data_IF_980301569129
#
_entry.id   IF_980301569129
#
_cell.length_a   1.000
_cell.length_b   1.000
_cell.length_c   1.000
_cell.angle_alpha   90.00
_cell.angle_beta   90.00
_cell.angle_gamma   90.00
#
_symmetry.space_group_name_H-M   'P 1'
#
loop_
_entity.id
_entity.type
_entity.pdbx_description
1 polymer ?
#
# COMPACT_ATOMS: atom_id res chain seq x y z
N UNK A 1 -42.64 -10.56 15.88
CA UNK A 1 -42.26 -10.33 14.18
C UNK A 1 -40.91 -9.95 13.88
N UNK A 2 -40.68 -8.69 14.77
CA UNK A 2 -39.69 -8.12 14.57
C UNK A 2 -38.38 -8.48 14.49
N UNK A 3 -37.43 -9.80 14.96
CA UNK A 3 -35.98 -10.23 14.85
C UNK A 3 -35.09 -10.47 13.58
N UNK A 4 -35.81 -11.15 12.76
CA UNK A 4 -35.80 -11.43 11.66
C UNK A 4 -35.29 -10.50 10.35
N UNK A 5 -36.28 -9.43 10.10
CA UNK A 5 -36.39 -8.07 9.37
C UNK A 5 -35.00 -7.68 9.37
N UNK A 6 -34.33 -7.37 10.65
CA UNK A 6 -33.09 -7.04 10.77
C UNK A 6 -32.15 -7.49 11.02
N UNK A 7 -32.01 -8.85 10.36
CA UNK A 7 -30.43 -9.54 10.12
C UNK A 7 -29.85 -9.36 8.83
N UNK A 8 -30.98 -8.38 7.96
CA UNK A 8 -30.63 -8.30 6.21
C UNK A 8 -29.94 -7.33 5.86
N UNK A 9 -30.15 -6.37 6.29
CA UNK A 9 -29.74 -4.23 6.36
C UNK A 9 -28.78 -4.18 6.98
N UNK A 10 -27.38 -3.39 6.09
CA UNK A 10 -26.77 -2.92 7.14
C UNK A 10 -27.51 -1.21 7.12
N UNK A 11 -27.22 -0.40 8.60
CA UNK A 11 -27.44 0.51 8.46
C UNK A 11 -25.82 1.78 8.80
N UNK A 12 -25.90 2.66 7.45
CA UNK A 12 -24.41 3.07 7.68
C UNK A 12 -24.57 4.57 7.33
N UNK A 13 -23.64 5.08 8.25
CA UNK A 13 -23.85 7.18 7.90
C UNK A 13 -22.41 7.45 6.84
N UNK A 14 -23.31 8.02 5.39
CA UNK A 14 -21.54 8.71 4.92
C UNK A 14 -21.89 9.89 4.75
N UNK A 15 -20.85 10.57 4.81
CA UNK A 15 -20.53 11.89 4.20
C UNK A 15 -20.49 12.36 2.74
N UNK A 16 -21.05 13.37 2.40
CA UNK A 16 -20.27 13.80 1.01
C UNK A 16 -20.40 15.43 1.04
N UNK A 17 -19.35 16.00 1.08
CA UNK A 17 -19.18 17.76 0.64
C UNK A 17 -20.05 18.30 2.00
N UNK A 18 -19.56 17.51 3.56
CA UNK A 18 -20.41 18.22 4.46
C UNK A 18 -21.84 18.13 4.76
N UNK A 19 -22.29 17.10 3.91
CA UNK A 19 -24.24 16.71 4.17
C UNK A 19 -23.76 15.34 4.59
N UNK A 20 -24.76 14.79 5.45
CA UNK A 20 -24.69 13.41 6.22
C UNK A 20 -25.81 12.80 5.40
N UNK A 21 -25.55 11.34 4.95
CA UNK A 21 -26.94 10.44 4.49
C UNK A 21 -26.42 9.27 4.87
N UNK A 22 -27.98 8.94 5.70
CA UNK A 22 -27.81 7.44 5.87
C UNK A 22 -28.19 6.72 4.98
N UNK A 23 -27.12 5.47 4.78
CA UNK A 23 -27.50 4.67 3.56
C UNK A 23 -27.60 3.09 4.45
N UNK A 24 -28.58 2.44 3.44
CA UNK A 24 -28.90 0.74 3.81
C UNK A 24 -28.63 -0.13 2.80
N UNK A 25 -27.84 -1.13 3.18
CA UNK A 25 -27.44 -1.78 2.23
C UNK A 25 -27.34 -3.18 2.52
N UNK A 26 -28.46 -3.57 1.67
CA UNK A 26 -28.54 -5.28 1.60
C UNK A 26 -28.29 -6.17 0.98
N UNK A 27 -27.14 -7.14 1.75
CA UNK A 27 -26.25 -7.75 1.26
C UNK A 27 -27.13 -9.14 0.21
N UNK A 28 -27.84 -9.55 0.50
CA UNK A 28 -28.43 -10.67 -0.39
C UNK A 28 -29.09 -10.04 -1.35
N UNK A 29 -29.13 -8.80 -2.07
CA UNK A 29 -29.09 -8.63 -3.39
C UNK A 29 -28.46 -7.76 -4.06
N UNK A 30 -27.12 -7.17 -3.43
CA UNK A 30 -26.25 -6.23 -3.55
C UNK A 30 -27.26 -4.55 -3.78
N UNK A 31 -28.33 -4.34 -3.15
CA UNK A 31 -28.82 -2.98 -3.38
C UNK A 31 -28.72 -2.24 -2.17
N UNK A 32 -28.82 -0.95 -2.40
CA UNK A 32 -28.26 0.04 -1.50
C UNK A 32 -29.67 1.20 -1.46
N UNK A 33 -30.02 1.91 -0.77
CA UNK A 33 -30.92 3.30 -0.88
C UNK A 33 -30.01 3.82 0.57
N UNK A 34 -30.19 5.27 0.16
CA UNK A 34 -29.92 6.62 0.83
C UNK A 34 -31.19 7.31 1.27
N UNK A 35 -30.79 8.07 2.55
CA UNK A 35 -31.63 8.99 2.81
C UNK A 35 -30.80 9.98 3.14
N UNK A 36 -31.15 11.47 3.06
CA UNK A 36 -30.56 12.29 3.59
C UNK A 36 -30.92 13.00 5.05
N UNK A 37 -30.15 12.80 6.03
CA UNK A 37 -30.27 12.69 6.88
C UNK A 37 -31.01 14.79 8.19
N UNK A 38 -30.73 15.87 6.78
CA UNK A 38 -31.16 16.71 7.49
C UNK A 38 -32.60 17.05 6.91
N UNK A 39 -33.10 16.32 5.66
CA UNK A 39 -34.63 16.43 5.22
C UNK A 39 -35.16 15.45 5.74
N UNK A 40 -34.74 14.29 6.06
CA UNK A 40 -35.01 13.09 6.56
C UNK A 40 -36.01 12.33 5.05
N UNK A 41 -35.66 12.88 4.22
CA UNK A 41 -36.15 12.45 2.55
C UNK A 41 -35.29 11.73 1.74
N UNK A 42 -36.01 10.42 1.45
CA UNK A 42 -35.47 9.46 0.34
C UNK A 42 -34.58 10.16 -0.54
N UNK A 43 -33.21 10.36 -0.73
CA UNK A 43 -32.67 10.38 -1.74
C UNK A 43 -32.54 9.15 -3.10
N UNK A 44 -31.95 8.39 -2.74
CA UNK A 44 -32.26 7.23 -3.44
C UNK A 44 -33.02 6.04 -2.94
N UNK A 45 -34.02 5.67 -4.16
CA UNK A 45 -34.79 4.34 -3.44
C UNK A 45 -34.13 3.21 -3.45
N UNK A 46 -34.33 1.99 -3.09
CA UNK A 46 -33.69 0.87 -2.87
C UNK A 46 -33.63 0.52 -4.66
N UNK A 47 -32.04 0.57 -4.93
CA UNK A 47 -31.39 0.37 -5.95
C UNK A 47 -30.39 -1.02 -6.18
N UNK A 48 -30.24 -1.48 -7.40
CA UNK A 48 -29.28 -2.63 -7.10
C UNK A 48 -27.81 -1.74 -7.30
N UNK A 49 -26.79 -1.85 -6.77
CA UNK A 49 -25.55 -1.50 -6.24
C UNK A 49 -24.79 -1.76 -7.90
N UNK A 50 -23.93 -0.49 -8.05
CA UNK A 50 -22.95 -0.50 -9.41
C UNK A 50 -22.19 -2.13 -9.28
N UNK A 51 -21.92 -2.83 -10.63
CA UNK A 51 -21.24 -4.12 -10.62
C UNK A 51 -19.64 -3.96 -9.76
N UNK A 52 -18.95 -2.56 -9.38
CA UNK A 52 -17.89 -2.55 -8.67
C UNK A 52 -17.91 -2.40 -6.75
N UNK A 53 -19.01 -2.19 -6.61
CA UNK A 53 -19.90 -2.08 -5.29
C UNK A 53 -19.43 -3.57 -4.39
N UNK A 54 -18.83 -3.69 -3.62
CA UNK A 54 -18.69 -5.15 -3.22
C UNK A 54 -18.76 -4.83 -1.39
N UNK A 55 -19.61 -6.30 -0.18
CA UNK A 55 -19.79 -5.90 0.71
C UNK A 55 -18.42 -5.59 1.53
N UNK A 56 -17.29 -5.51 1.52
CA UNK A 56 -15.78 -5.57 1.48
C UNK A 56 -15.58 -4.36 1.46
N UNK A 57 -16.28 -3.40 0.98
CA UNK A 57 -16.04 -2.02 0.38
C UNK A 57 -16.66 -0.98 1.68
N UNK A 58 -17.26 -1.44 2.40
CA UNK A 58 -18.00 -0.70 3.73
C UNK A 58 -17.75 -1.12 4.70
N UNK A 59 -16.85 -0.23 5.20
CA UNK A 59 -15.42 0.23 6.23
C UNK A 59 -15.28 1.63 6.52
N UNK A 60 -15.31 1.84 7.90
CA UNK A 60 -15.23 3.12 8.76
C UNK A 60 -13.86 3.75 7.86
N UNK A 61 -14.48 5.01 7.43
CA UNK A 61 -13.29 5.75 6.13
C UNK A 61 -13.22 5.62 4.88
N UNK A 62 -13.70 4.48 4.49
CA UNK A 62 -14.33 3.95 3.27
C UNK A 62 -14.55 4.68 2.42
N UNK A 63 -13.78 5.48 1.13
CA UNK A 63 -14.63 5.70 0.02
C UNK A 63 -15.27 5.05 -1.00
N UNK A 64 -16.50 5.16 -1.22
CA UNK A 64 -17.43 4.34 -2.02
C UNK A 64 -18.21 5.37 -3.44
N UNK A 65 -17.69 4.41 -4.36
CA UNK A 65 -18.52 5.43 -5.70
C UNK A 65 -19.86 4.96 -6.04
N UNK A 66 -20.62 5.62 -5.36
CA UNK A 66 -22.31 5.26 -5.75
C UNK A 66 -22.66 6.35 -6.98
N UNK A 67 -23.58 5.71 -8.28
CA UNK A 67 -24.08 6.59 -8.89
C UNK A 67 -23.54 7.79 -9.68
N UNK A 68 -22.13 7.72 -10.14
CA UNK A 68 -21.22 9.16 -9.77
C UNK A 68 -21.08 9.87 -8.73
N UNK A 69 -21.05 9.34 -7.73
CA UNK A 69 -20.81 10.50 -6.54
C UNK A 69 -20.01 9.54 -5.60
N UNK A 70 -18.42 10.22 -5.12
CA UNK A 70 -18.03 9.41 -4.11
C UNK A 70 -18.94 10.01 -2.53
N UNK A 71 -19.05 8.96 -1.78
CA UNK A 71 -19.13 8.90 -0.33
C UNK A 71 -18.24 8.06 0.65
N UNK A 72 -17.71 8.82 1.77
CA UNK A 72 -16.75 8.05 2.96
C UNK A 72 -18.45 7.85 3.79
N UNK A 73 -17.85 6.60 4.22
CA UNK A 73 -18.56 5.72 5.40
C UNK A 73 -17.64 6.38 6.92
N UNK A 74 -18.94 7.00 7.74
CA UNK A 74 -18.16 7.70 8.52
C UNK A 74 -18.67 6.61 9.98
N UNK A 75 -19.96 5.97 9.86
CA UNK A 75 -20.18 5.44 11.27
C UNK A 75 -21.13 4.35 10.95
N UNK A 76 -21.44 3.72 11.75
CA UNK A 76 -22.27 2.60 11.82
C UNK A 76 -23.88 3.16 12.40
N UNK A 77 -24.77 2.47 11.91
CA UNK A 77 -25.67 3.75 12.56
C UNK A 77 -26.70 1.99 13.41
N UNK A 78 -26.00 1.26 13.64
CA UNK A 78 -26.67 0.23 14.42
C UNK A 78 -25.78 -0.93 14.75
N UNK A 79 -25.89 -1.41 16.18
CA UNK A 79 -24.56 -2.36 17.12
C UNK A 79 -24.64 -3.61 16.13
N UNK A 80 -25.49 -4.26 15.41
CA UNK A 80 -25.13 -5.50 14.40
C UNK A 80 -24.53 -5.39 13.46
N UNK A 81 -24.87 -4.26 12.49
CA UNK A 81 -23.67 -3.50 11.68
C UNK A 81 -22.42 -3.27 12.09
N UNK A 82 -22.29 -2.26 12.88
CA UNK A 82 -21.03 -1.98 13.96
C UNK A 82 -20.38 -3.51 14.14
N UNK A 83 -20.84 -4.52 14.74
CA UNK A 83 -20.32 -6.08 15.27
C UNK A 83 -19.73 -6.86 13.78
N UNK A 84 -20.52 -6.65 12.60
CA UNK A 84 -20.74 -7.06 11.60
C UNK A 84 -20.01 -6.94 10.22
N UNK A 85 -19.32 -5.24 9.98
CA UNK A 85 -19.00 -4.74 9.21
C UNK A 85 -17.44 -4.05 9.88
N UNK A 86 -17.73 -3.92 11.34
CA UNK A 86 -16.82 -2.98 11.59
C UNK A 86 -15.64 -4.08 12.35
N UNK A 87 -16.13 -5.03 11.60
CA UNK A 87 -14.92 -6.52 11.75
C UNK A 87 -14.55 -6.63 10.04
N UNK A 88 -15.08 -6.22 9.18
CA UNK A 88 -14.62 -6.90 7.23
C UNK A 88 -13.69 -5.74 7.00
N UNK A 89 -13.11 -4.46 7.38
CA UNK A 89 -12.25 -3.80 7.17
C UNK A 89 -11.82 -2.76 8.26
N UNK A 90 -10.99 -3.71 9.29
CA UNK A 90 -10.63 -2.58 10.17
C UNK A 90 -8.86 -2.44 9.69
N UNK A 91 -8.77 -1.18 9.86
CA UNK A 91 -7.07 -0.77 9.99
C UNK A 91 -6.53 -0.81 11.67
N UNK A 92 -5.42 -1.64 10.79
CA UNK A 92 -4.36 -1.06 12.86
C UNK A 92 -3.28 -1.40 11.97
N UNK A 93 -2.04 -1.08 12.81
CA UNK A 93 -0.69 -0.22 13.01
C UNK A 93 0.46 -1.35 13.37
N UNK A 94 1.27 -1.65 12.72
CA UNK A 94 2.62 -2.07 13.39
C UNK A 94 3.81 -1.16 12.90
N UNK A 95 4.52 -0.67 14.14
CA UNK A 95 5.84 0.05 13.28
C UNK A 95 6.92 -1.43 14.35
N UNK A 96 7.94 -1.15 14.13
CA UNK A 96 8.89 -1.81 14.03
C UNK A 96 10.64 -1.11 13.37
N UNK A 97 11.91 -1.83 14.04
CA UNK A 97 13.23 -1.24 14.09
C UNK A 97 13.68 -1.91 13.21
N UNK A 98 13.28 -3.56 13.26
CA UNK A 98 14.27 -4.36 12.83
C UNK A 98 14.28 -3.73 10.95
N UNK A 99 15.09 -3.85 9.94
CA UNK A 99 14.60 -3.02 8.75
C UNK A 99 15.42 -4.37 8.20
N UNK A 100 16.15 -5.20 8.52
CA UNK A 100 16.21 -6.68 8.18
C UNK A 100 15.19 -7.71 8.33
N UNK A 101 13.80 -7.53 9.08
CA UNK A 101 12.82 -7.89 8.98
C UNK A 101 11.76 -7.86 7.63
N UNK A 102 12.19 -6.60 7.27
CA UNK A 102 10.99 -5.73 6.57
C UNK A 102 10.02 -6.99 5.41
N UNK A 103 11.06 -8.08 4.46
CA UNK A 103 10.71 -8.65 3.99
C UNK A 103 10.23 -10.09 4.01
N UNK A 104 10.68 -10.39 5.53
CA UNK A 104 9.27 -11.44 6.20
C UNK A 104 8.31 -10.84 6.91
N UNK A 105 8.31 -9.71 7.61
CA UNK A 105 7.38 -8.52 7.82
C UNK A 105 6.17 -9.03 6.68
N UNK A 106 6.25 -8.04 5.57
CA UNK A 106 5.66 -8.20 4.68
C UNK A 106 5.35 -9.20 3.64
N UNK A 107 5.79 -10.15 3.59
CA UNK A 107 5.39 -11.32 3.33
C UNK A 107 4.31 -12.21 4.40
N UNK A 108 4.76 -12.08 6.10
CA UNK A 108 4.12 -12.83 6.79
C UNK A 108 2.35 -11.62 6.67
N UNK A 109 2.45 -10.17 6.35
CA UNK A 109 1.47 -9.24 6.26
C UNK A 109 0.14 -10.14 5.13
N UNK A 110 1.03 -10.08 3.40
CA UNK A 110 0.12 -10.28 2.69
C UNK A 110 -0.77 -11.90 2.61
N UNK A 111 0.44 -13.55 3.63
CA UNK A 111 -0.22 -14.57 4.08
C UNK A 111 -1.33 -14.59 4.93
N UNK A 112 -1.36 -13.21 5.31
CA UNK A 112 -2.41 -13.72 6.59
C UNK A 112 -3.57 -12.19 5.68
N UNK A 113 -3.59 -12.18 4.66
CA UNK A 113 -4.84 -11.70 3.72
C UNK A 113 -4.91 -9.94 4.58
N UNK A 114 -3.64 -9.49 4.79
CA UNK A 114 -3.66 -7.85 5.16
C UNK A 114 -3.22 -7.16 3.66
N UNK A 115 -3.76 -6.03 3.75
CA UNK A 115 -3.58 -5.19 2.61
C UNK A 115 -3.01 -3.87 3.11
N UNK A 116 -2.00 -3.66 2.66
CA UNK A 116 -0.98 -2.54 2.68
C UNK A 116 -2.19 -1.02 2.44
N UNK A 117 -2.48 -0.38 3.22
CA UNK A 117 -2.81 1.19 3.00
C UNK A 117 -1.57 2.21 3.20
N UNK A 118 -0.89 2.27 4.48
CA UNK A 118 0.78 2.76 4.31
C UNK A 118 1.72 2.32 4.87
N UNK A 119 3.00 2.83 4.15
CA UNK A 119 3.96 2.03 4.96
C UNK A 119 4.97 3.39 4.71
N UNK A 120 5.89 3.43 5.78
CA UNK A 120 6.80 4.15 5.41
C UNK A 120 8.37 3.81 6.30
N UNK A 121 8.87 4.10 6.02
CA UNK A 121 10.61 4.26 6.65
C UNK A 121 10.73 5.56 6.99
N UNK A 122 11.17 6.50 8.17
CA UNK A 122 11.60 7.56 8.85
C UNK A 122 11.97 7.40 10.30
N UNK A 123 12.64 8.57 10.64
CA UNK A 123 13.58 8.57 11.76
C UNK A 123 12.51 9.03 12.92
N UNK A 124 12.80 8.28 14.00
CA UNK A 124 12.13 8.17 15.31
C UNK A 124 12.94 8.92 16.03
N UNK A 125 12.57 9.27 17.18
CA UNK A 125 13.02 9.57 18.54
C UNK A 125 14.84 9.23 18.75
N UNK A 126 15.99 10.30 18.83
CA UNK A 126 16.94 9.78 18.89
C UNK A 126 17.56 9.17 17.31
N UNK A 127 16.92 9.70 16.44
CA UNK A 127 17.56 8.99 15.04
C UNK A 127 17.50 7.75 14.68
N UNK A 128 16.22 6.64 15.41
CA UNK A 128 16.54 5.51 15.20
C UNK A 128 15.37 5.09 13.56
N UNK A 129 15.85 4.43 13.02
CA UNK A 129 15.18 4.02 11.67
C UNK A 129 13.98 3.06 12.27
N UNK A 130 12.77 3.24 11.91
CA UNK A 130 11.63 3.10 12.41
C UNK A 130 10.54 2.81 10.97
N UNK A 131 10.27 1.86 10.95
CA UNK A 131 8.95 1.52 9.74
C UNK A 131 7.81 1.35 10.13
N UNK A 132 6.69 2.12 9.70
CA UNK A 132 5.60 2.05 10.30
C UNK A 132 4.17 1.28 9.09
N UNK A 133 3.72 0.66 9.05
CA UNK A 133 2.95 -0.16 8.31
C UNK A 133 2.12 0.13 8.90
N UNK A 134 0.52 0.37 8.27
CA UNK A 134 -0.54 -0.02 8.44
C UNK A 134 -1.51 -0.65 7.29
N UNK A 135 -2.26 -1.52 7.79
CA UNK A 135 -2.60 -2.42 7.30
C UNK A 135 -4.46 -2.39 7.13
N UNK A 136 -5.15 -2.77 6.30
CA UNK A 136 -6.70 -3.26 6.37
C UNK A 136 -6.54 -4.53 6.01
N UNK A 137 -7.67 -5.00 6.86
CA UNK A 137 -8.22 -6.57 6.67
C UNK A 137 -9.06 -6.57 7.95
N UNK A 138 -9.37 -7.96 7.88
CA UNK A 138 -10.91 -8.54 8.60
C UNK A 138 -10.01 -8.71 10.10
N UNK A 139 -10.51 -8.43 10.97
CA UNK A 139 -10.30 -8.51 12.60
C UNK A 139 -8.96 -8.28 12.69
N UNK A 140 -8.23 -6.70 11.79
CA UNK A 140 -7.05 -6.60 11.61
C UNK A 140 -6.73 -6.38 13.29
N UNK A 141 -7.90 -5.40 14.35
CA UNK A 141 -6.96 -5.22 15.69
C UNK A 141 -6.74 -6.09 16.65
N UNK A 142 -7.59 -7.52 16.19
CA UNK A 142 -7.24 -9.21 17.02
C UNK A 142 -5.89 -9.68 16.54
N UNK A 143 -6.02 -9.19 14.68
CA UNK A 143 -5.21 -10.68 14.10
C UNK A 143 -3.67 -10.30 14.34
N UNK A 144 -3.43 -8.75 13.98
CA UNK A 144 -2.07 -8.32 13.73
C UNK A 144 -1.43 -8.21 15.38
N UNK A 145 -1.59 -7.95 16.28
CA UNK A 145 -1.00 -8.86 17.31
C UNK A 145 -0.84 -9.90 17.50
N UNK A 146 -1.55 -10.76 16.87
CA UNK A 146 -0.78 -12.30 17.35
C UNK A 146 0.09 -12.54 16.18
N UNK A 147 -0.17 -12.12 15.15
CA UNK A 147 1.79 -12.19 13.89
C UNK A 147 2.49 -11.61 14.47
N UNK A 148 2.09 -10.65 15.10
CA UNK A 148 3.80 -9.78 15.60
C UNK A 148 4.31 -10.70 16.89
N UNK A 149 3.34 -11.09 17.66
CA UNK A 149 3.77 -11.84 18.62
C UNK A 149 5.29 -12.69 17.80
N UNK A 150 4.49 -13.40 16.92
CA UNK A 150 5.26 -14.75 15.73
C UNK A 150 6.12 -13.78 15.47
N UNK A 151 6.42 -12.58 14.86
CA UNK A 151 7.65 -11.73 14.18
C UNK A 151 8.70 -11.84 15.69
N UNK A 152 8.21 -11.14 16.58
CA UNK A 152 9.32 -10.66 17.87
C UNK A 152 9.80 -12.27 18.19
N UNK A 153 9.15 -12.94 18.18
CA UNK A 153 9.66 -14.38 18.93
C UNK A 153 10.67 -15.26 17.53
N UNK A 154 10.81 -14.64 16.67
CA UNK A 154 11.60 -14.79 15.36
C UNK A 154 12.94 -13.72 15.18
N UNK A 155 12.66 -12.59 15.06
CA UNK A 155 13.24 -11.05 15.36
C UNK A 155 14.05 -10.72 16.26
N UNK A 156 13.21 -10.49 16.81
CA UNK A 156 13.38 -9.08 18.06
C UNK A 156 14.69 -9.44 19.20
N UNK A 157 15.09 -10.84 19.25
CA UNK A 157 16.07 -10.75 20.48
C UNK A 157 15.73 -10.56 21.39
N UNK A 158 16.53 -9.94 22.27
CA UNK A 158 16.45 -9.35 23.66
C UNK A 158 15.65 -7.70 23.88
N UNK A 159 15.72 -7.14 22.61
CA UNK A 159 14.97 -5.60 22.32
C UNK A 159 13.52 -5.77 21.91
N UNK A 160 13.04 -4.86 22.42
CA UNK A 160 11.75 -4.41 21.93
C UNK A 160 11.72 -3.75 20.74
N UNK A 161 11.86 -4.42 19.55
CA UNK A 161 11.67 -3.90 18.40
C UNK A 161 10.48 -3.84 17.24
N UNK A 162 9.26 -4.26 17.76
CA UNK A 162 8.33 -4.64 17.01
C UNK A 162 6.90 -3.51 18.53
N UNK A 163 6.18 -2.61 18.07
CA UNK A 163 5.25 -2.01 18.93
C UNK A 163 3.70 -2.03 17.74
N UNK A 164 2.36 -2.61 18.49
CA UNK A 164 1.63 -2.83 17.66
C UNK A 164 0.32 -1.91 18.48
N UNK A 165 -1.03 -1.48 17.44
CA UNK A 165 -1.93 -0.92 17.95
C UNK A 165 -2.93 -2.00 18.34
N UNK A 166 -3.08 -1.93 20.09
CA UNK A 166 -3.79 -2.84 20.98
C UNK A 166 -5.49 -2.78 20.14
N UNK A 167 -6.17 -1.78 20.11
CA UNK A 167 -7.62 -1.41 19.88
C UNK A 167 -7.31 -0.26 18.86
N UNK A 168 -8.59 -0.57 18.25
CA UNK A 168 -8.93 0.29 17.28
C UNK A 168 -8.53 2.26 17.69
N UNK A 169 -9.22 2.46 18.70
CA UNK A 169 -8.64 4.03 19.10
C UNK A 169 -7.39 3.91 19.26
N UNK A 170 -6.82 3.42 19.66
CA UNK A 170 -4.46 3.16 19.26
C UNK A 170 -4.51 3.53 17.90
N UNK A 171 -5.13 2.51 17.35
CA UNK A 171 -4.61 2.70 15.26
C UNK A 171 -5.08 3.80 14.90
N UNK A 172 -5.95 4.40 15.15
CA UNK A 172 -6.33 5.83 15.53
C UNK A 172 -5.50 6.79 15.61
N UNK A 173 -5.12 6.82 16.77
CA UNK A 173 -4.10 7.79 17.58
C UNK A 173 -2.74 7.81 17.12
N UNK A 174 -2.12 6.68 16.22
CA UNK A 174 -0.83 6.19 15.68
C UNK A 174 -1.06 6.59 14.56
N UNK A 175 -1.97 6.35 13.45
CA UNK A 175 -2.34 7.01 12.06
C UNK A 175 -2.20 8.26 12.34
N UNK A 176 -2.60 9.34 13.35
CA UNK A 176 -2.83 10.64 14.04
C UNK A 176 -0.95 11.16 13.87
N UNK A 177 -0.57 10.31 14.75
CA UNK A 177 0.94 10.85 14.97
C UNK A 177 1.87 10.53 13.70
N UNK A 178 1.81 9.57 12.94
CA UNK A 178 2.89 9.16 12.34
C UNK A 178 2.66 9.30 10.96
N UNK A 179 1.34 9.71 10.58
CA UNK A 179 0.98 10.07 9.22
C UNK A 179 0.73 11.64 9.03
N UNK A 180 -0.40 11.94 9.82
CA UNK A 180 -0.51 13.44 9.75
C UNK A 180 0.81 14.45 10.08
N UNK A 181 1.91 13.65 10.81
CA UNK A 181 3.12 14.86 11.27
C UNK A 181 4.00 14.26 10.42
N UNK A 182 4.46 15.22 10.11
CA UNK A 182 5.90 15.20 9.15
C UNK A 182 7.13 14.71 9.81
N UNK A 183 7.64 13.72 9.45
CA UNK A 183 9.14 12.62 10.12
C UNK A 183 10.13 12.99 9.38
N UNK A 184 11.71 13.36 9.85
CA UNK A 184 12.89 12.99 9.61
C UNK A 184 13.17 11.63 8.51
N UNK A 185 13.39 11.96 7.52
CA UNK A 185 13.69 10.54 6.23
C UNK A 185 14.78 10.51 6.68
N UNK A 186 15.38 8.80 6.29
CA UNK A 186 16.67 8.66 6.95
C UNK A 186 17.52 8.18 5.47
N UNK A 187 16.60 9.25 4.36
CA UNK A 187 17.27 9.49 2.85
C UNK A 187 18.46 10.00 2.77
N UNK A 188 19.80 9.13 2.08
CA UNK A 188 21.10 9.65 1.87
C UNK A 188 21.00 10.95 0.69
N UNK A 189 20.27 10.23 -0.20
CA UNK A 189 20.66 11.25 -1.10
C UNK A 189 22.33 11.43 -1.79
N UNK A 190 23.29 10.14 -1.64
CA UNK A 190 23.98 10.52 -1.58
C UNK A 190 24.47 9.08 -1.74
N UNK A 191 25.60 8.83 -3.25
CA UNK A 191 25.66 7.33 -3.11
C UNK A 191 24.62 6.17 -3.66
N UNK A 192 23.33 6.46 -3.84
CA UNK A 192 22.21 5.48 -3.60
C UNK A 192 21.51 5.57 -5.01
N UNK A 193 20.82 4.64 -5.38
CA UNK A 193 19.21 4.37 -5.88
C UNK A 193 18.22 4.08 -5.92
N UNK A 194 17.43 4.51 -6.61
CA UNK A 194 16.24 4.94 -6.73
C UNK A 194 15.12 3.47 -7.25
N UNK A 195 14.61 2.36 -6.50
CA UNK A 195 14.24 1.26 -6.88
C UNK A 195 12.52 1.40 -6.50
N UNK A 196 11.96 1.46 -7.19
CA UNK A 196 10.50 0.96 -7.26
C UNK A 196 9.84 -0.32 -7.61
N UNK A 197 9.31 -0.96 -6.76
CA UNK A 197 8.01 -1.89 -6.22
C UNK A 197 6.98 -1.50 -6.85
N UNK A 198 6.37 -2.52 -8.08
CA UNK A 198 5.58 -2.09 -9.04
C UNK A 198 3.99 -2.85 -8.37
N UNK A 199 2.85 -1.90 -8.55
CA UNK A 199 1.86 -1.99 -7.88
C UNK A 199 1.18 -3.85 -8.26
N UNK A 200 1.49 -4.63 -9.44
CA UNK A 200 1.50 -6.12 -9.86
C UNK A 200 2.38 -6.91 -8.61
N UNK A 201 3.60 -6.56 -8.17
CA UNK A 201 4.48 -6.71 -7.12
C UNK A 201 3.94 -7.08 -5.90
N UNK A 202 2.98 -5.97 -5.58
CA UNK A 202 2.67 -5.48 -4.12
C UNK A 202 1.07 -7.02 -4.48
N UNK A 203 0.13 -6.28 -5.24
CA UNK A 203 -1.01 -7.16 -5.80
C UNK A 203 -0.70 -9.04 -5.57
N UNK A 204 0.41 -9.25 -5.54
CA UNK A 204 0.68 -10.91 -6.25
C UNK A 204 1.28 -11.48 -4.86
N UNK A 205 1.58 -10.15 -4.12
CA UNK A 205 2.18 -10.79 -2.62
C UNK A 205 3.61 -11.10 -2.60
N UNK A 206 4.18 -10.67 -3.82
CA UNK A 206 6.05 -10.81 -4.07
C UNK A 206 6.86 -10.28 -3.49
N UNK A 207 6.04 -8.75 -3.13
CA UNK A 207 7.01 -7.63 -2.30
C UNK A 207 8.24 -7.92 -1.15
N UNK A 208 7.46 -8.68 -0.48
CA UNK A 208 8.30 -9.26 0.87
C UNK A 208 10.13 -9.71 -0.13
N UNK A 209 9.40 -11.07 -0.68
CA UNK A 209 10.66 -11.45 -1.80
C UNK A 209 11.60 -11.04 -1.97
N UNK A 210 10.77 -9.68 -2.50
CA UNK A 210 11.84 -8.67 -3.09
C UNK A 210 12.73 -7.61 -2.21
N UNK A 211 12.39 -7.36 -1.05
CA UNK A 211 13.10 -6.87 0.09
C UNK A 211 14.32 -8.04 0.71
N UNK A 212 13.40 -9.30 0.50
CA UNK A 212 14.44 -10.37 1.22
C UNK A 212 15.43 -10.01 0.01
N UNK A 213 15.26 -10.57 -1.34
CA UNK A 213 16.63 -10.67 -2.09
C UNK A 213 17.39 -9.38 -2.12
N UNK A 214 16.37 -8.01 -2.16
CA UNK A 214 17.70 -7.03 -1.96
C UNK A 214 18.60 -6.90 -0.80
N UNK A 215 18.28 -6.89 0.38
CA UNK A 215 18.87 -7.18 1.72
C UNK A 215 19.78 -8.35 1.37
N UNK A 216 19.77 -9.82 0.76
CA UNK A 216 20.39 -10.72 0.63
C UNK A 216 21.61 -10.51 -0.47
N UNK A 217 21.16 -9.43 -1.36
CA UNK A 217 22.65 -8.79 -2.18
C UNK A 217 23.17 -7.91 -1.58
N UNK A 218 23.69 -7.51 -0.28
CA UNK A 218 24.44 -6.59 0.55
C UNK A 218 24.22 -5.37 -0.04
N UNK A 219 22.69 -4.93 -0.39
CA UNK A 219 22.00 -3.54 -0.38
C UNK A 219 21.28 -3.08 0.70
N UNK A 220 21.85 -2.17 1.07
CA UNK A 220 21.06 -1.48 2.41
C UNK A 220 19.61 -0.43 1.68
N UNK A 221 18.28 -0.99 2.68
CA UNK A 221 17.87 0.17 2.69
C UNK A 221 17.59 1.11 3.17
N UNK A 222 17.88 2.90 2.61
CA UNK A 222 17.83 3.76 3.35
C UNK A 222 16.65 4.64 3.71
N UNK A 223 15.69 4.22 2.59
CA UNK A 223 14.59 4.77 3.04
C UNK A 223 13.53 3.94 1.97
N UNK A 224 12.18 3.83 2.46
CA UNK A 224 11.17 3.09 1.76
C UNK A 224 9.96 4.02 1.97
N UNK A 225 9.05 4.27 0.97
CA UNK A 225 7.79 4.73 0.96
C UNK A 225 7.11 3.94 0.34
N UNK A 226 5.46 3.69 0.73
CA UNK A 226 4.08 3.45 -0.21
C UNK A 226 3.66 4.56 -0.65
N UNK A 227 3.01 4.66 -2.00
CA UNK A 227 2.66 5.85 -2.81
C UNK A 227 1.86 5.27 -3.95
N UNK A 228 0.77 6.02 -3.98
CA UNK A 228 0.19 6.20 -5.26
C UNK A 228 0.56 7.42 -6.41
N UNK A 229 0.32 7.00 -7.42
CA UNK A 229 1.13 8.19 -8.06
C UNK A 229 -0.25 8.30 -9.30
N UNK A 230 -0.53 9.53 -10.01
CA UNK A 230 -1.37 9.51 -10.77
C UNK A 230 -0.44 9.68 -12.46
N UNK A 231 -1.56 9.91 -13.14
CA UNK A 231 -0.71 9.79 -14.53
C UNK A 231 0.26 10.83 -14.80
N UNK A 232 0.29 11.84 -14.63
CA UNK A 232 0.79 13.33 -14.47
C UNK A 232 2.63 12.98 -13.66
N UNK A 233 1.89 12.87 -12.86
CA UNK A 233 3.37 12.41 -12.02
C UNK A 233 4.76 10.93 -12.53
N UNK A 234 3.42 9.84 -13.08
CA UNK A 234 4.39 8.73 -13.16
C UNK A 234 4.54 9.34 -14.91
N UNK A 235 4.12 9.61 -15.40
CA UNK A 235 4.70 10.27 -17.28
C UNK A 235 5.86 11.09 -16.55
N UNK A 236 5.81 12.42 -15.48
CA UNK A 236 7.23 12.99 -15.39
C UNK A 236 8.24 11.70 -15.30
N UNK A 237 7.66 11.14 -13.81
CA UNK A 237 8.64 9.93 -13.48
C UNK A 237 9.41 9.19 -14.83
N UNK A 238 8.27 9.03 -15.80
CA UNK A 238 9.23 8.25 -16.57
C UNK A 238 9.67 8.84 -17.94
N UNK A 239 9.46 10.30 -18.17
CA UNK A 239 9.99 11.16 -18.91
C UNK A 239 11.48 10.77 -19.90
N UNK A 240 12.67 10.14 -18.82
CA UNK A 240 13.86 9.68 -19.84
C UNK A 240 13.45 8.76 -20.61
N UNK A 241 12.46 8.00 -20.62
CA UNK A 241 12.09 6.80 -21.56
C UNK A 241 11.24 7.13 -22.61
N UNK A 242 11.02 7.65 -22.55
CA UNK A 242 10.12 8.22 -23.55
C UNK A 242 10.70 8.59 -25.14
N UNK A 243 10.10 7.40 -26.00
CA UNK A 243 10.98 7.30 -27.23
C UNK A 243 11.74 6.43 -27.22
N UNK A 244 12.22 5.76 -25.89
CA UNK A 244 13.39 5.19 -25.83
C UNK A 244 12.84 3.40 -25.64
N UNK A 245 11.65 3.61 -24.55
CA UNK A 245 10.89 2.25 -24.20
C UNK A 245 9.69 2.22 -25.16
N UNK A 246 9.56 0.93 -25.48
CA UNK A 246 8.61 0.33 -26.40
C UNK A 246 7.45 0.61 -25.63
N UNK A 247 5.93 0.88 -25.60
CA UNK A 247 4.84 1.03 -24.93
C UNK A 247 5.05 1.89 -23.73
N UNK A 248 5.51 3.55 -23.66
CA UNK A 248 5.77 4.20 -22.68
C UNK A 248 3.91 4.52 -21.97
N UNK A 249 3.07 4.61 -23.04
CA UNK A 249 1.62 4.89 -22.21
C UNK A 249 1.25 3.07 -21.18
N UNK A 250 1.99 2.18 -21.86
CA UNK A 250 1.43 0.75 -20.61
C UNK A 250 2.11 1.15 -19.61
N UNK A 251 3.76 1.70 -19.47
CA UNK A 251 4.66 1.44 -18.50
C UNK A 251 4.08 2.42 -17.32
N UNK A 252 3.30 3.83 -17.93
CA UNK A 252 2.72 4.74 -17.27
C UNK A 252 1.47 4.68 -16.37
N UNK A 253 0.55 3.67 -17.47
CA UNK A 253 -0.42 2.78 -17.03
C UNK A 253 -0.48 1.79 -15.85
N UNK A 254 0.77 1.08 -16.18
CA UNK A 254 0.50 0.19 -15.08
C UNK A 254 1.50 0.80 -13.87
N UNK A 255 2.75 1.55 -13.76
CA UNK A 255 2.51 2.31 -12.62
C UNK A 255 1.65 3.01 -12.02
N UNK A 256 0.31 3.61 -12.51
CA UNK A 256 -0.66 4.31 -12.02
C UNK A 256 -2.00 3.16 -11.31
N UNK A 257 -1.71 2.22 -11.81
CA UNK A 257 -2.54 0.46 -11.61
C UNK A 257 -3.08 0.31 -10.16
N UNK A 258 -2.00 1.04 -9.03
CA UNK A 258 -2.12 1.03 -7.84
C UNK A 258 -1.13 0.89 -7.41
N UNK A 259 -1.31 1.45 -5.80
CA UNK A 259 0.18 1.48 -5.05
C UNK A 259 1.63 0.99 -5.61
N UNK A 260 2.63 2.34 -5.03
CA UNK A 260 3.99 1.18 -5.44
C UNK A 260 4.46 1.32 -4.26
N UNK A 261 5.38 0.86 -4.03
CA UNK A 261 6.59 1.15 -3.00
C UNK A 261 8.10 1.78 -3.83
N UNK A 262 8.20 2.42 -3.27
CA UNK A 262 9.92 3.47 -3.67
C UNK A 262 10.76 3.03 -2.74
N UNK A 263 12.47 2.81 -2.95
CA UNK A 263 13.12 2.80 -2.04
C UNK A 263 14.24 3.33 -2.14
N UNK A 264 15.35 3.98 -1.53
CA UNK A 264 16.58 4.03 -1.48
C UNK A 264 17.48 3.01 -0.92
N UNK A 265 18.32 2.72 -2.50
CA UNK A 265 19.20 1.70 -1.76
C UNK A 265 20.51 2.02 -1.38
N UNK A 266 21.46 1.54 -1.31
CA UNK A 266 23.33 2.06 -0.98
C UNK A 266 23.90 0.73 -1.14
N UNK A 267 24.86 0.64 -1.95
CA UNK A 267 25.80 -0.74 -1.51
C UNK A 267 27.20 -0.38 -2.14
N UNK A 268 27.95 -1.19 -1.92
CA UNK A 268 29.27 -0.91 -2.03
C UNK A 268 29.72 -1.21 -3.75
N UNK A 269 30.28 -0.66 -4.62
CA UNK A 269 30.53 -0.68 -6.22
C UNK A 269 29.33 -0.10 -6.96
N UNK A 270 29.92 -0.93 -8.02
CA UNK A 270 29.21 -0.51 -9.56
C UNK A 270 27.60 -0.40 -9.37
N UNK A 271 26.87 -1.11 -8.15
CA UNK A 271 26.08 -1.56 -8.30
C UNK A 271 25.05 -0.46 -8.25
N UNK A 272 25.59 0.70 -7.79
CA UNK A 272 24.73 1.93 -7.30
C UNK A 272 24.64 2.82 -8.75
N UNK A 273 25.81 2.78 -10.11
CA UNK A 273 26.10 3.10 -10.68
C UNK A 273 25.20 2.67 -11.83
N UNK A 274 24.42 1.72 -11.85
CA UNK A 274 23.16 1.54 -12.71
C UNK A 274 22.06 2.17 -12.27
N UNK A 275 21.73 2.84 -12.87
CA UNK A 275 19.90 3.56 -12.83
C UNK A 275 18.85 2.22 -12.53
N UNK A 276 18.75 1.89 -11.26
CA UNK A 276 17.71 0.76 -11.02
C UNK A 276 16.47 1.43 -10.70
N UNK A 277 15.69 1.44 -12.42
CA UNK A 277 14.13 1.16 -11.68
C UNK A 277 13.94 -0.03 -11.95
N UNK A 278 14.37 -0.81 -11.17
CA UNK A 278 13.74 -2.26 -10.72
C UNK A 278 12.64 -2.69 -11.30
N UNK A 279 12.16 -2.81 -12.56
CA UNK A 279 10.98 -3.32 -13.60
C UNK A 279 10.92 -4.93 -13.22
N UNK A 280 10.76 -5.12 -11.88
CA UNK A 280 10.87 -6.90 -11.24
C UNK A 280 9.49 -7.24 -12.37
N UNK A 281 9.75 -7.29 -13.38
CA UNK A 281 8.61 -8.18 -14.22
C UNK A 281 7.30 -7.99 -14.76
N UNK A 282 6.98 -7.22 -15.61
CA UNK A 282 5.97 -8.06 -16.37
C UNK A 282 6.30 -8.03 -17.78
N UNK A 283 6.97 -7.04 -17.85
CA UNK A 283 7.40 -7.09 -20.01
C UNK A 283 8.82 -6.96 -20.54
N UNK A 284 9.80 -7.54 -19.48
CA UNK A 284 10.98 -8.75 -20.32
C UNK A 284 10.68 -10.09 -20.40
N UNK A 285 9.11 -10.55 -20.93
CA UNK A 285 9.31 -11.66 -21.11
C UNK A 285 8.97 -11.66 -22.97
N UNK A 286 9.93 -11.34 -23.59
CA UNK A 286 11.02 -11.79 -24.81
C UNK A 286 12.33 -12.05 -24.45
N UNK A 287 12.40 -12.80 -24.25
CA UNK A 287 13.86 -13.81 -24.52
C UNK A 287 13.83 -14.91 -23.31
N UNK A 288 13.32 -15.68 -23.55
CA UNK A 288 13.48 -17.58 -22.55
C UNK A 288 12.38 -17.76 -21.77
N UNK A 289 11.67 -18.52 -22.69
CA UNK A 289 11.01 -19.85 -21.79
C UNK A 289 11.66 -20.19 -20.56
N UNK A 290 10.76 -21.45 -19.48
CA UNK A 290 11.45 -22.00 -18.79
C UNK A 290 11.49 -21.54 -17.40
N UNK A 291 10.57 -21.59 -16.55
CA UNK A 291 10.47 -22.33 -14.92
C UNK A 291 11.64 -22.21 -14.26
N UNK A 292 12.58 -21.36 -13.57
CA UNK A 292 13.54 -21.76 -13.08
C UNK A 292 13.88 -20.66 -11.43
N UNK A 293 13.69 -21.82 -10.23
CA UNK A 293 14.28 -21.34 -8.97
C UNK A 293 15.24 -20.45 -9.09
N UNK A 294 13.92 -18.92 -8.14
CA UNK A 294 14.67 -17.83 -7.25
C UNK A 294 16.00 -17.73 -6.60
N UNK A 295 16.24 -18.99 -6.10
CA UNK A 295 18.23 -18.97 -5.56
C UNK A 295 19.11 -19.05 -6.23
N UNK A 296 19.43 -19.30 -7.64
CA UNK A 296 20.83 -19.40 -8.17
C UNK A 296 20.90 -18.80 -9.69
N UNK A 297 19.86 -17.13 -9.65
CA UNK A 297 20.67 -15.99 -10.47
C UNK A 297 19.89 -15.24 -10.15
N UNK A 298 21.00 -14.64 -8.80
CA UNK A 298 21.86 -13.33 -9.16
C UNK A 298 22.71 -13.52 -10.09
N UNK A 299 21.75 -12.56 -11.28
CA UNK A 299 22.27 -12.53 -12.60
C UNK A 299 23.52 -11.78 -12.47
N UNK A 300 24.55 -12.38 -13.75
CA UNK A 300 25.52 -11.31 -13.81
C UNK A 300 25.28 -10.32 -14.70
N UNK A 301 25.33 -8.84 -14.47
CA UNK A 301 24.76 -7.97 -15.08
C UNK A 301 26.00 -7.61 -15.59
N UNK A 302 26.32 -8.00 -17.26
CA UNK A 302 27.46 -7.64 -17.66
C UNK A 302 27.00 -6.23 -18.25
N UNK A 303 27.66 -5.24 -18.11
CA UNK A 303 28.26 -4.21 -18.41
C UNK A 303 26.98 -3.99 -19.84
N UNK A 304 26.21 -3.17 -19.94
CA UNK A 304 25.33 -2.47 -21.12
C UNK A 304 26.47 -1.42 -21.03
N UNK A 305 27.36 -1.43 -22.38
CA UNK A 305 28.26 -0.20 -22.90
C UNK A 305 27.29 0.76 -23.39
N UNK A 306 28.67 2.17 -22.13
CA UNK A 306 28.29 3.29 -22.13
C UNK A 306 27.81 3.58 -23.26
N UNK A 307 26.77 4.40 -23.77
CA UNK A 307 26.28 5.09 -24.77
C UNK A 307 26.43 6.71 -24.18
N UNK A 308 27.67 7.26 -25.26
CA UNK A 308 28.02 8.21 -24.98
C UNK A 308 27.45 9.71 -24.85
N UNK A 309 27.16 10.24 -23.81
CA UNK A 309 26.50 11.24 -23.76
C UNK A 309 27.13 12.70 -24.66
N UNK A 310 26.90 12.96 -25.83
CA UNK A 310 27.63 14.08 -26.59
C UNK A 310 27.57 15.47 -25.40
N UNK A 311 29.14 15.61 -25.29
CA UNK A 311 29.54 17.28 -25.21
C UNK A 311 29.41 18.21 -25.56
N UNK A 312 27.77 18.89 -25.02
CA UNK A 312 27.84 20.18 -26.14
C UNK A 312 28.94 20.95 -25.71
N UNK A 313 29.47 21.58 -27.20
CA UNK A 313 30.18 22.56 -27.24
C UNK A 313 30.62 23.83 -26.42
N UNK A 314 31.56 23.13 -25.98
CA UNK A 314 31.39 25.37 -25.28
C UNK A 314 31.97 25.72 -26.12
N UNK A 315 31.14 27.34 -26.52
CA UNK A 315 31.43 28.14 -27.95
C UNK A 315 32.87 28.59 -27.20
N UNK A 316 33.76 28.76 -28.46
CA UNK A 316 35.32 29.43 -28.14
C UNK A 316 35.29 30.66 -28.28
N UNK A 317 35.74 31.49 -26.88
CA UNK A 317 36.18 32.59 -26.99
C UNK A 317 37.33 32.69 -25.65
#
# INVERSE_FOLDING_TARGET
MAPLYRRRRRELRFRRMHRNFNVRYFPDGNHVEILDVKSNKLFLKKTQCPAGVSPQDFFLGGKLLLFGRHFELTDYLDAFTATQLGKQAQKSILLFTHLGATGAVLTQLHHNHFTLSYLKLFLRDGNVPTIVVEVVGESAVERLPLLVSSLQSRFGGNQPGFEVAATAADAQRLHDQFMAKAWPSPATFANCTCCVIQPHVLKEGQTGAVVDAILDSGLTITAMELFNLDRTSASEFLELYDGVVPHFNEAVDHLTSGPCIALELIGDGDVVSIGFVCFLFASCAIIFDDYVDLSSRLIEFRSIDRVPIPVANQPNL
#
